data_IF_163198214361
#
_entry.id   IF_163198214361
#
_cell.length_a   1.000
_cell.length_b   1.000
_cell.length_c   1.000
_cell.angle_alpha   90.00
_cell.angle_beta   90.00
_cell.angle_gamma   90.00
#
_symmetry.space_group_name_H-M   'P 1'
#
loop_
_entity.id
_entity.type
_entity.pdbx_description
1 polymer ?
#
# COMPACT_ATOMS: atom_id res chain seq x y z
N UNK A 1 3.29 7.87 4.51
CA UNK A 1 1.58 8.56 3.82
C UNK A 1 0.64 7.70 4.38
N UNK A 2 -0.29 8.47 4.44
CA UNK A 2 -1.90 7.83 5.01
C UNK A 2 -3.05 7.96 3.84
N UNK A 3 -3.65 7.19 3.96
CA UNK A 3 -5.02 7.62 2.65
C UNK A 3 -6.31 6.69 3.29
N UNK A 4 -7.51 7.23 4.03
CA UNK A 4 -8.45 6.93 4.36
C UNK A 4 -9.17 5.79 3.21
N UNK A 5 -9.69 4.87 4.07
CA UNK A 5 -10.63 4.01 3.09
C UNK A 5 -12.30 4.16 3.73
N UNK A 6 -13.26 4.32 3.02
CA UNK A 6 -14.85 4.38 3.26
C UNK A 6 -14.83 3.06 3.29
N UNK A 7 -16.09 2.70 4.30
CA UNK A 7 -16.91 1.69 4.75
C UNK A 7 -17.46 0.56 2.90
N UNK A 8 -16.56 -0.55 2.86
CA UNK A 8 -16.86 -1.36 1.70
C UNK A 8 -16.31 -1.31 0.80
N UNK A 9 -15.37 -0.29 1.01
CA UNK A 9 -14.15 0.01 -0.27
C UNK A 9 -12.47 -0.70 0.15
N UNK A 10 -12.22 -1.29 -0.77
CA UNK A 10 -11.20 -1.92 -1.21
C UNK A 10 -9.58 -1.56 -1.55
N UNK A 11 -8.51 -1.68 -1.45
CA UNK A 11 -7.64 -1.43 -1.76
C UNK A 11 -6.77 -2.21 -2.43
N UNK A 12 -5.80 -1.83 -3.47
CA UNK A 12 -4.52 -2.93 -4.41
C UNK A 12 -3.69 -1.67 -3.83
N UNK A 13 -2.83 -2.25 -3.68
CA UNK A 13 -1.14 -1.57 -3.84
C UNK A 13 -0.17 -2.58 -4.19
N UNK A 14 -0.06 -1.87 -5.36
CA UNK A 14 1.18 -2.56 -6.78
C UNK A 14 2.65 -1.77 -6.26
N UNK A 15 3.73 -2.63 -5.87
CA UNK A 15 5.05 -1.87 -5.67
C UNK A 15 5.47 -2.16 -6.50
N UNK A 16 6.20 -1.17 -7.65
CA UNK A 16 6.72 -0.86 -8.74
C UNK A 16 8.31 -1.20 -8.71
N UNK A 17 9.07 -0.01 -7.50
CA UNK A 17 10.22 -0.10 -7.68
C UNK A 17 10.26 0.18 -5.72
N UNK A 18 11.67 0.05 -5.63
CA UNK A 18 11.89 -0.37 -4.00
C UNK A 18 11.16 -1.08 -2.83
N UNK A 19 11.28 -1.20 -1.40
CA UNK A 19 10.34 -1.44 -0.90
C UNK A 19 9.38 -0.45 -0.15
N UNK A 20 8.04 -0.89 0.48
CA UNK A 20 7.24 -0.39 1.19
C UNK A 20 6.87 -1.08 2.53
N UNK A 21 6.44 -0.39 3.14
CA UNK A 21 5.60 -1.35 4.21
C UNK A 21 4.12 -0.32 4.24
N UNK A 22 3.36 -1.82 4.47
CA UNK A 22 1.81 -0.99 4.24
C UNK A 22 1.37 -1.65 5.00
N UNK A 23 0.48 -1.05 6.58
CA UNK A 23 0.16 -1.47 7.69
C UNK A 23 1.04 -2.37 8.20
N UNK A 24 2.40 -2.32 8.54
CA UNK A 24 2.98 -3.30 9.24
C UNK A 24 3.50 -4.33 8.01
N UNK A 25 2.91 -4.34 7.11
CA UNK A 25 3.68 -5.62 6.38
C UNK A 25 4.73 -4.87 5.15
N UNK A 26 5.75 -5.45 5.18
CA UNK A 26 6.63 -5.25 3.82
C UNK A 26 6.45 -5.81 2.63
N UNK A 27 6.60 -5.26 1.59
CA UNK A 27 6.49 -5.19 -0.01
C UNK A 27 7.82 -4.85 -0.39
N UNK A 28 8.19 -5.61 -1.48
CA UNK A 28 9.48 -5.39 -2.61
C UNK A 28 8.94 -5.11 -4.05
N UNK A 29 9.50 -4.74 -4.64
CA UNK A 29 9.59 -4.79 -5.86
C UNK A 29 8.78 -5.55 -6.43
N UNK A 30 7.58 -5.67 -7.14
CA UNK A 30 6.62 -6.54 -7.77
C UNK A 30 6.02 -7.50 -7.00
N UNK A 31 5.60 -7.14 -5.73
CA UNK A 31 4.89 -7.28 -4.77
C UNK A 31 3.80 -6.68 -5.01
N UNK A 32 2.18 -7.31 -4.64
CA UNK A 32 0.90 -6.68 -4.53
C UNK A 32 0.13 -7.37 -3.13
N UNK A 33 -0.88 -6.04 -2.96
CA UNK A 33 -1.15 -6.32 -1.61
C UNK A 33 -2.60 -6.21 -1.65
N UNK A 34 -3.72 -6.87 -1.44
CA UNK A 34 -5.34 -6.54 -1.44
C UNK A 34 -5.12 -6.17 0.13
N UNK A 35 -5.89 -5.16 0.25
CA UNK A 35 -5.81 -5.22 1.83
C UNK A 35 -7.49 -4.74 1.90
N UNK A 36 -8.61 -5.22 2.92
CA UNK A 36 -9.67 -4.93 2.97
C UNK A 36 -10.17 -4.75 3.99
N UNK A 37 -11.47 -4.23 5.05
CA UNK A 37 -11.72 -4.33 6.07
C UNK A 37 -10.98 -3.40 7.05
N UNK A 38 -9.63 -2.40 6.55
CA UNK A 38 -9.17 -1.36 7.06
C UNK A 38 -9.76 0.18 6.61
N UNK A 39 -9.78 0.69 7.99
CA UNK A 39 -10.49 1.84 7.72
C UNK A 39 -9.25 3.50 7.10
N UNK A 40 -7.47 2.59 7.45
CA UNK A 40 -6.47 3.92 7.31
C UNK A 40 -5.50 2.98 6.56
N UNK A 41 -4.79 3.31 5.44
CA UNK A 41 -3.51 2.41 5.09
C UNK A 41 -2.55 3.21 5.31
N UNK A 42 -1.44 2.76 6.30
CA UNK A 42 -0.61 3.10 6.68
C UNK A 42 0.51 3.14 5.73
N UNK A 43 1.41 3.77 4.76
CA UNK A 43 2.29 3.87 3.88
C UNK A 43 3.68 4.14 3.67
N UNK A 44 4.64 3.49 4.38
CA UNK A 44 6.23 4.28 4.44
C UNK A 44 6.83 3.43 3.67
N UNK A 45 8.22 4.20 2.96
CA UNK A 45 9.50 3.48 2.53
C UNK A 45 9.91 2.67 3.76
N UNK A 46 10.74 1.60 2.82
CA UNK A 46 11.62 0.61 4.09
C UNK A 46 13.11 0.85 3.69
N UNK A 47 13.50 1.49 2.75
CA UNK A 47 14.74 1.54 2.00
C UNK A 47 15.41 2.96 2.32
N UNK A 48 16.42 3.21 1.74
CA UNK A 48 17.34 4.38 1.51
C UNK A 48 16.81 4.42 0.12
N UNK A 49 16.57 3.78 -0.84
CA UNK A 49 16.07 4.17 -2.16
C UNK A 49 14.97 4.93 -2.74
N UNK A 50 14.52 5.34 -3.50
CA UNK A 50 13.45 5.83 -3.61
C UNK A 50 11.99 4.94 -4.04
N UNK A 51 11.21 5.17 -4.21
CA UNK A 51 9.96 3.62 -3.48
C UNK A 51 8.59 4.27 -4.73
N UNK A 52 8.73 3.50 -5.75
CA UNK A 52 7.20 3.68 -6.69
C UNK A 52 5.98 2.72 -6.02
N UNK A 53 5.02 3.19 -6.41
CA UNK A 53 3.63 2.45 -5.94
C UNK A 53 2.15 2.69 -6.78
N UNK A 54 1.60 2.17 -7.04
CA UNK A 54 0.25 1.93 -7.82
C UNK A 54 -0.46 1.67 -6.90
N UNK A 55 -1.45 2.72 -6.05
CA UNK A 55 -2.89 2.33 -5.59
C UNK A 55 -4.02 2.58 -6.15
N UNK A 56 -5.01 1.36 -5.95
CA UNK A 56 -6.42 1.47 -6.64
C UNK A 56 -7.07 1.53 -4.99
N UNK A 57 -8.08 2.56 -5.17
CA UNK A 57 -9.40 2.23 -4.07
C UNK A 57 -10.63 2.01 -4.69
N UNK A 58 -11.20 0.75 -4.45
CA UNK A 58 -11.84 0.24 -5.18
C UNK A 58 -12.94 0.01 -4.59
N UNK A 59 -14.27 -0.14 -5.41
CA UNK A 59 -15.67 -0.61 -4.48
C UNK A 59 -15.95 -1.75 -4.28
#
# INVERSE_FOLDING_TARGET
MEHALADGRHAWVQVARGGVEVNGVALAAGDGAAISGERLLRIGVTGAAEAELLMFDLA
#
